data_IF_109871887233
#
_entry.id   IF_109871887233
#
_cell.length_a   1.000
_cell.length_b   1.000
_cell.length_c   1.000
_cell.angle_alpha   90.00
_cell.angle_beta   90.00
_cell.angle_gamma   90.00
#
_symmetry.space_group_name_H-M   'P 1'
#
loop_
_entity.id
_entity.type
_entity.pdbx_description
1 polymer ?
#
# COMPACT_ATOMS: atom_id res chain seq x y z
N UNK A 1 31.27 33.79 -28.57
CA UNK A 1 30.71 32.50 -29.03
C UNK A 1 31.01 31.23 -28.41
N UNK A 2 32.08 30.61 -28.74
CA UNK A 2 32.65 29.32 -28.27
C UNK A 2 32.37 29.04 -27.10
N UNK A 3 33.03 29.90 -25.98
CA UNK A 3 33.08 30.14 -24.42
C UNK A 3 31.51 30.10 -24.02
N UNK A 4 30.71 30.70 -24.17
CA UNK A 4 29.01 30.70 -24.28
C UNK A 4 28.70 29.55 -24.72
N UNK A 5 28.68 29.21 -25.47
CA UNK A 5 28.14 27.68 -26.17
C UNK A 5 28.43 26.53 -24.97
N UNK A 6 29.72 26.53 -24.66
CA UNK A 6 30.44 25.74 -23.80
C UNK A 6 29.65 25.68 -22.22
N UNK A 7 29.57 27.26 -21.98
CA UNK A 7 28.89 27.42 -20.36
C UNK A 7 28.03 27.36 -20.55
N UNK A 8 26.84 27.39 -21.86
CA UNK A 8 25.30 26.89 -21.69
C UNK A 8 25.16 25.26 -21.60
N UNK A 9 26.23 24.38 -22.62
CA UNK A 9 26.17 23.29 -22.37
C UNK A 9 26.67 22.66 -21.07
N UNK A 10 27.34 22.94 -19.99
CA UNK A 10 27.63 22.54 -18.53
C UNK A 10 26.50 23.02 -18.00
N UNK A 11 25.98 24.30 -17.70
CA UNK A 11 24.60 24.36 -17.44
C UNK A 11 23.27 22.86 -17.32
N UNK A 12 23.54 22.57 -19.06
CA UNK A 12 22.29 22.27 -19.19
C UNK A 12 22.54 20.25 -18.84
N UNK A 13 23.88 20.12 -18.88
CA UNK A 13 24.31 18.82 -18.61
C UNK A 13 24.06 18.47 -16.74
N UNK A 14 24.49 19.63 -16.12
CA UNK A 14 24.08 19.75 -14.71
C UNK A 14 22.67 19.52 -14.28
N UNK A 15 21.89 20.07 -14.90
CA UNK A 15 20.67 20.25 -14.42
C UNK A 15 19.95 19.00 -15.08
N UNK A 16 20.07 18.32 -15.95
CA UNK A 16 19.56 17.21 -16.39
C UNK A 16 20.29 15.97 -15.68
N UNK A 17 21.77 16.31 -14.65
CA UNK A 17 22.24 15.13 -13.99
C UNK A 17 21.43 15.59 -12.58
N UNK A 18 20.84 16.65 -12.01
CA UNK A 18 19.56 16.86 -10.89
C UNK A 18 18.78 15.97 -10.90
N UNK A 19 18.36 16.50 -12.09
CA UNK A 19 16.76 15.96 -12.53
C UNK A 19 16.62 14.15 -12.58
N UNK A 20 17.98 13.43 -12.99
CA UNK A 20 18.12 12.15 -13.05
C UNK A 20 18.29 12.19 -11.32
N UNK A 21 18.82 12.67 -10.36
CA UNK A 21 19.14 11.92 -9.19
C UNK A 21 18.02 11.76 -8.51
N UNK A 22 16.65 12.45 -8.72
CA UNK A 22 15.49 12.48 -7.82
C UNK A 22 14.49 11.86 -8.07
N UNK A 23 14.54 11.54 -9.90
CA UNK A 23 13.67 9.89 -9.92
C UNK A 23 14.17 8.27 -9.57
N UNK A 24 15.66 8.19 -9.37
CA UNK A 24 15.99 7.55 -8.80
C UNK A 24 16.08 6.96 -7.14
N UNK A 25 16.37 8.43 -6.48
CA UNK A 25 16.11 8.76 -5.22
C UNK A 25 14.68 7.54 -4.32
N UNK A 26 13.77 7.87 -5.40
CA UNK A 26 12.23 7.12 -4.92
C UNK A 26 11.57 6.03 -5.10
N UNK A 27 12.37 4.78 -5.35
CA UNK A 27 12.18 3.77 -6.40
C UNK A 27 12.47 2.96 -4.84
N UNK A 28 11.72 3.27 -3.48
CA UNK A 28 11.52 2.32 -2.69
C UNK A 28 11.19 1.17 -2.60
N UNK A 29 12.05 0.14 -2.25
CA UNK A 29 11.40 -1.39 -2.76
C UNK A 29 10.24 -1.53 -1.49
N UNK A 30 9.23 -2.13 -1.57
CA UNK A 30 7.99 -2.40 -0.90
C UNK A 30 8.75 -3.21 -0.01
N UNK A 31 8.52 -3.12 1.30
CA UNK A 31 8.84 -3.85 2.79
C UNK A 31 7.92 -4.82 2.81
N UNK A 32 8.10 -5.97 2.81
CA UNK A 32 7.14 -6.95 3.15
C UNK A 32 7.35 -7.67 4.34
N UNK A 33 8.61 -7.56 4.77
CA UNK A 33 9.09 -7.90 6.40
C UNK A 33 7.78 -8.12 7.86
N UNK A 34 7.00 -7.44 7.28
CA UNK A 34 5.74 -6.73 8.03
C UNK A 34 4.25 -7.62 7.79
N UNK A 35 4.24 -8.18 6.48
CA UNK A 35 3.31 -9.18 5.91
C UNK A 35 2.89 -10.52 6.63
N UNK A 36 1.64 -10.66 6.91
CA UNK A 36 0.99 -11.61 8.21
C UNK A 36 0.85 -12.86 6.90
N UNK A 37 0.59 -13.01 6.02
CA UNK A 37 0.52 -13.74 4.91
C UNK A 37 -1.16 -14.31 4.97
N UNK A 38 -1.97 -13.29 5.19
CA UNK A 38 -3.35 -13.91 3.90
C UNK A 38 -2.93 -13.21 2.91
N UNK A 39 -3.88 -14.26 2.09
CA UNK A 39 -3.97 -14.66 0.38
C UNK A 39 -5.32 -14.70 0.06
N UNK A 40 -6.04 -14.70 0.87
CA UNK A 40 -7.39 -14.82 0.04
C UNK A 40 -8.19 -13.27 -0.33
N UNK A 41 -8.60 -13.10 -1.07
CA UNK A 41 -9.56 -12.02 -1.60
C UNK A 41 -10.49 -11.57 -0.79
N UNK A 42 -10.83 -10.38 -0.65
CA UNK A 42 -11.80 -9.54 0.49
C UNK A 42 -13.35 -9.74 0.29
N UNK A 43 -14.03 -9.37 0.42
CA UNK A 43 -15.31 -9.60 0.17
C UNK A 43 -15.79 -8.57 -0.62
N UNK A 44 -16.83 -8.83 -1.78
CA UNK A 44 -17.16 -7.65 -2.66
C UNK A 44 -17.94 -6.66 -2.03
N UNK A 45 -17.29 -4.93 -2.13
CA UNK A 45 -18.21 -3.76 -1.31
C UNK A 45 -19.47 -4.20 -1.65
N UNK A 46 -19.74 -4.51 -2.41
CA UNK A 46 -21.22 -4.77 -2.88
C UNK A 46 -21.96 -5.04 -2.27
N UNK A 47 -21.53 -5.96 -1.29
CA UNK A 47 -22.50 -6.82 -0.33
C UNK A 47 -23.32 -6.08 0.77
N UNK A 48 -22.48 -5.21 0.95
CA UNK A 48 -22.61 -4.07 2.31
C UNK A 48 -23.96 -2.93 1.96
N UNK A 49 -25.08 -2.88 2.16
CA UNK A 49 -25.36 -2.02 1.93
C UNK A 49 -25.29 -0.67 2.84
N UNK A 50 -24.44 -0.85 3.95
CA UNK A 50 -24.33 0.75 4.82
C UNK A 50 -22.86 0.88 4.03
N UNK A 51 -22.76 1.92 3.74
CA UNK A 51 -21.90 3.28 2.98
C UNK A 51 -20.45 2.87 3.71
N UNK A 52 -20.59 3.33 5.02
CA UNK A 52 -19.19 3.28 5.72
C UNK A 52 -18.36 1.97 5.70
N UNK A 53 -19.10 1.00 5.88
CA UNK A 53 -18.97 -0.68 5.88
C UNK A 53 -18.51 -0.90 4.35
N UNK A 54 -19.08 -0.49 3.11
CA UNK A 54 -18.60 -0.97 1.62
C UNK A 54 -17.64 0.21 1.11
N UNK A 55 -17.18 1.38 2.47
CA UNK A 55 -15.97 1.62 2.17
C UNK A 55 -14.82 1.24 2.64
N UNK A 56 -14.72 0.86 3.62
CA UNK A 56 -14.07 0.29 4.42
C UNK A 56 -13.86 -1.21 3.55
N UNK A 57 -14.63 -2.02 2.90
CA UNK A 57 -14.32 -3.50 1.92
C UNK A 57 -13.31 -2.83 0.68
N UNK A 58 -14.02 -1.45 0.12
CA UNK A 58 -13.74 -0.99 -0.95
C UNK A 58 -11.78 -0.69 -0.75
N UNK A 59 -11.50 -0.20 0.16
CA UNK A 59 -10.42 0.30 0.89
C UNK A 59 -9.19 -1.00 1.28
N UNK A 60 -9.68 -1.98 1.71
CA UNK A 60 -9.55 -3.31 2.23
C UNK A 60 -8.98 -3.83 0.78
N UNK A 61 -9.78 -3.75 -0.03
CA UNK A 61 -9.19 -4.57 -1.82
C UNK A 61 -8.45 -3.74 -2.31
N UNK A 62 -8.54 -2.45 -2.59
CA UNK A 62 -7.76 -1.61 -2.99
C UNK A 62 -6.00 -1.67 -2.17
N UNK A 63 -5.73 -1.80 -0.99
CA UNK A 63 -4.72 -1.94 -0.58
C UNK A 63 -4.62 -3.06 0.41
N UNK A 64 -4.76 -3.74 0.60
CA UNK A 64 -4.43 -5.52 1.09
C UNK A 64 -3.42 -5.86 1.33
N UNK A 65 -2.14 -5.15 0.93
CA UNK A 65 -0.88 -5.35 1.48
C UNK A 65 -1.22 -4.34 3.23
N UNK A 66 -1.40 -3.51 3.09
CA UNK A 66 -1.41 -2.57 4.08
C UNK A 66 -1.82 -3.20 5.06
N UNK A 67 -3.14 -3.74 5.22
CA UNK A 67 -3.93 -4.65 6.06
C UNK A 67 -3.09 -5.36 6.20
N UNK A 68 -2.87 -6.39 5.63
CA UNK A 68 -1.86 -7.83 5.54
C UNK A 68 -0.97 -6.99 6.86
N UNK A 69 -0.13 -6.19 6.82
CA UNK A 69 0.92 -6.08 7.61
C UNK A 69 0.37 -5.32 8.66
N UNK A 70 -0.64 -5.47 9.34
CA UNK A 70 -1.18 -4.57 10.01
C UNK A 70 -1.92 -5.71 11.27
N UNK A 71 -1.56 -6.34 12.42
CA UNK A 71 -2.24 -6.31 13.50
C UNK A 71 -3.81 -6.54 14.10
N UNK A 72 -4.72 -7.01 13.87
CA UNK A 72 -6.24 -6.93 14.18
C UNK A 72 -6.45 -6.30 15.55
N UNK A 73 -7.30 -5.03 15.49
CA UNK A 73 -7.70 -4.46 16.90
C UNK A 73 -8.77 -5.58 17.80
N UNK A 74 -9.19 -6.30 16.83
CA UNK A 74 -9.93 -7.55 17.78
C UNK A 74 -9.12 -8.33 18.38
N UNK A 75 -8.03 -8.59 18.28
CA UNK A 75 -7.39 -9.74 18.55
C UNK A 75 -7.81 -11.17 18.42
N UNK A 76 -7.95 -11.23 16.80
CA UNK A 76 -8.86 -12.56 16.02
C UNK A 76 -7.64 -13.47 16.15
N UNK A 77 -6.55 -12.93 16.04
CA UNK A 77 -5.42 -14.17 15.86
C UNK A 77 -5.32 -15.33 17.18
N UNK A 78 -5.57 -14.54 18.54
CA UNK A 78 -5.80 -15.10 20.06
C UNK A 78 -7.16 -16.17 19.97
N UNK A 79 -7.97 -15.42 18.99
CA UNK A 79 -9.63 -15.76 19.59
C UNK A 79 -9.66 -17.38 18.65
N UNK A 80 -10.49 -18.06 19.45
CA UNK A 80 -10.19 -19.89 19.27
C UNK A 80 -11.31 -19.81 18.07
N UNK A 81 -12.26 -18.49 18.16
CA UNK A 81 -13.21 -18.76 17.14
C UNK A 81 -13.31 -18.17 15.73
N UNK A 82 -12.30 -17.54 15.45
CA UNK A 82 -11.90 -16.83 14.13
C UNK A 82 -10.69 -17.11 13.79
N UNK A 83 -9.50 -16.94 14.44
CA UNK A 83 -8.08 -17.55 13.80
C UNK A 83 -7.59 -16.53 12.52
N UNK A 84 -7.90 -15.63 12.70
CA UNK A 84 -7.51 -14.28 12.08
C UNK A 84 -5.72 -14.00 11.73
N UNK A 85 -5.14 -14.01 10.78
CA UNK A 85 -4.01 -13.98 10.74
C UNK A 85 -3.64 -12.05 10.64
N UNK A 86 -4.06 -10.96 10.19
CA UNK A 86 -4.05 -9.75 10.08
C UNK A 86 -5.39 -9.06 10.41
N UNK A 87 -5.25 -7.76 9.92
CA UNK A 87 -6.38 -7.19 9.83
C UNK A 87 -6.74 -7.49 8.64
N UNK A 88 -6.72 -7.76 7.50
CA UNK A 88 -7.04 -8.15 5.94
C UNK A 88 -7.67 -9.13 6.48
N UNK A 89 -7.57 -10.19 6.63
CA UNK A 89 -7.97 -11.71 7.51
C UNK A 89 -9.73 -11.35 8.18
N UNK A 90 -10.04 -10.10 8.50
CA UNK A 90 -11.23 -9.20 8.82
C UNK A 90 -12.28 -8.77 7.55
N UNK A 91 -11.89 -8.95 6.39
CA UNK A 91 -12.06 -8.13 4.99
C UNK A 91 -11.98 -9.07 4.11
N UNK A 92 -11.79 -10.81 4.66
CA UNK A 92 -12.11 -12.02 3.72
C UNK A 92 -13.19 -12.60 3.67
N UNK A 93 -13.68 -12.33 5.14
CA UNK A 93 -15.55 -13.03 6.38
C UNK A 93 -16.03 -11.34 6.13
N UNK A 94 -17.38 -11.62 6.53
CA UNK A 94 -17.76 -10.75 7.17
C UNK A 94 -17.52 -9.98 8.28
N UNK A 95 -16.29 -10.59 9.38
CA UNK A 95 -16.05 -9.87 10.66
C UNK A 95 -16.22 -8.13 10.95
N UNK A 96 -15.22 -7.80 9.81
CA UNK A 96 -15.13 -6.33 9.58
C UNK A 96 -16.25 -5.33 9.63
N UNK A 97 -17.63 -6.20 8.86
CA UNK A 97 -18.81 -5.38 9.34
C UNK A 97 -19.93 -5.91 10.53
N UNK A 98 -19.00 -6.47 11.66
CA UNK A 98 -20.15 -6.59 12.76
C UNK A 98 -19.96 -5.68 14.12
#
# INVERSE_FOLDING_TARGET
MKKFRITLLLIAVTILFAAANDAFAQKQAKDESLRKGETRTTLDPNLFPDAQIKKAYQIAKEIPWVLDSIYCYCMCKESPAFKHKSLLSCYVDNHAAM
#
